data_IF_887413728839
#
_entry.id   IF_887413728839
#
_cell.length_a   1.000
_cell.length_b   1.000
_cell.length_c   1.000
_cell.angle_alpha   90.00
_cell.angle_beta   90.00
_cell.angle_gamma   90.00
#
_symmetry.space_group_name_H-M   'P 1'
#
loop_
_entity.id
_entity.type
_entity.pdbx_description
1 polymer ?
#
# COMPACT_ATOMS: atom_id res chain seq x y z
N UNK A 1 -31.03 8.03 11.22
CA UNK A 1 -30.39 9.12 11.03
C UNK A 1 -30.02 9.88 12.38
N UNK A 2 -29.10 9.60 13.04
CA UNK A 2 -28.87 10.84 14.08
C UNK A 2 -28.05 12.08 13.41
N UNK A 3 -28.40 13.32 13.37
CA UNK A 3 -27.79 14.34 13.01
C UNK A 3 -26.66 14.96 13.92
N UNK A 4 -25.76 14.03 12.88
CA UNK A 4 -24.18 14.21 13.84
C UNK A 4 -24.11 16.07 13.54
N UNK A 5 -24.28 16.45 14.78
CA UNK A 5 -24.31 18.16 14.96
C UNK A 5 -22.56 18.54 14.82
N UNK A 6 -22.15 18.89 13.83
CA UNK A 6 -20.69 19.12 13.69
C UNK A 6 -20.66 21.00 14.32
N UNK A 7 -20.06 20.67 15.66
CA UNK A 7 -19.91 22.11 16.38
C UNK A 7 -18.63 22.70 15.60
N UNK A 8 -18.85 23.09 14.79
CA UNK A 8 -17.84 24.34 13.64
C UNK A 8 -18.01 25.48 14.56
N UNK A 9 -18.88 26.08 15.20
CA UNK A 9 -19.40 27.41 15.34
C UNK A 9 -19.97 28.31 14.03
N UNK A 10 -20.42 29.44 14.54
CA UNK A 10 -20.52 30.07 13.03
C UNK A 10 -19.33 30.64 12.41
N UNK A 11 -19.58 30.54 10.58
CA UNK A 11 -18.16 31.00 10.17
C UNK A 11 -18.26 32.27 10.31
N UNK A 12 -19.28 33.46 10.39
CA UNK A 12 -18.68 34.42 10.90
C UNK A 12 -17.99 35.11 11.43
N UNK A 13 -18.72 34.70 13.03
CA UNK A 13 -17.83 34.49 13.88
C UNK A 13 -16.47 34.34 14.25
N UNK A 14 -15.82 33.11 13.09
CA UNK A 14 -14.39 32.57 12.62
C UNK A 14 -13.77 34.02 12.14
N UNK A 15 -14.85 34.46 10.72
CA UNK A 15 -14.06 35.45 9.84
C UNK A 15 -13.71 36.76 10.91
N UNK A 16 -14.74 37.13 11.61
CA UNK A 16 -14.52 38.22 12.88
C UNK A 16 -13.35 38.03 13.53
N UNK A 17 -13.39 36.87 14.48
CA UNK A 17 -12.02 36.36 14.92
C UNK A 17 -10.65 36.51 14.58
N UNK A 18 -10.79 36.45 12.97
CA UNK A 18 -9.61 36.64 12.31
C UNK A 18 -8.42 37.68 12.68
N UNK A 19 -9.09 38.81 12.70
CA UNK A 19 -8.48 40.34 12.97
C UNK A 19 -8.06 39.90 14.70
N UNK A 20 -8.56 39.40 15.36
CA UNK A 20 -8.35 39.61 16.64
C UNK A 20 -7.40 38.61 17.35
N UNK A 21 -7.61 37.04 16.87
CA UNK A 21 -6.34 36.02 17.21
C UNK A 21 -5.82 35.47 16.47
N UNK A 22 -4.29 34.90 16.73
CA UNK A 22 -3.39 34.03 16.21
C UNK A 22 -3.63 33.80 14.35
N UNK A 23 -3.43 33.91 12.98
CA UNK A 23 -4.34 33.90 12.36
C UNK A 23 -3.99 32.35 11.64
N UNK A 24 -2.95 31.51 12.66
CA UNK A 24 -2.43 29.74 12.41
C UNK A 24 -4.11 28.93 12.48
N UNK A 25 -4.51 29.19 14.00
CA UNK A 25 -5.98 28.71 14.78
C UNK A 25 -6.83 29.01 13.75
N UNK A 26 -7.35 30.26 13.76
CA UNK A 26 -8.32 30.56 12.71
C UNK A 26 -8.66 29.73 11.31
N UNK A 27 -7.20 30.13 10.89
CA UNK A 27 -7.35 29.74 9.49
C UNK A 27 -7.44 28.18 9.56
N UNK A 28 -6.83 27.31 10.24
CA UNK A 28 -7.09 25.94 10.37
C UNK A 28 -8.77 25.62 10.97
N UNK A 29 -9.13 26.41 11.35
CA UNK A 29 -10.57 26.06 11.93
C UNK A 29 -11.52 26.14 10.94
N UNK A 30 -11.56 27.43 9.98
CA UNK A 30 -11.80 28.01 8.81
C UNK A 30 -11.37 26.97 7.62
N UNK A 31 -10.51 26.36 7.90
CA UNK A 31 -10.21 25.12 6.60
C UNK A 31 -11.10 23.96 6.24
N UNK A 32 -11.26 23.19 7.79
CA UNK A 32 -12.06 22.28 8.21
C UNK A 32 -13.33 22.55 8.86
N UNK A 33 -13.68 23.99 8.53
CA UNK A 33 -15.45 24.37 8.81
C UNK A 33 -16.21 23.24 7.46
N UNK A 34 -17.42 22.43 8.07
CA UNK A 34 -18.29 21.80 7.62
C UNK A 34 -18.55 21.82 6.20
N UNK A 35 -18.97 23.68 6.10
CA UNK A 35 -19.77 24.33 5.17
C UNK A 35 -18.34 24.85 4.29
N UNK A 36 -17.33 24.61 4.30
CA UNK A 36 -16.38 24.88 3.23
C UNK A 36 -16.15 23.35 2.33
N UNK A 37 -16.01 22.72 3.56
CA UNK A 37 -15.72 21.21 2.74
C UNK A 37 -16.47 20.87 1.97
N UNK A 38 -17.91 20.56 2.69
CA UNK A 38 -19.35 20.60 1.94
C UNK A 38 -19.67 21.49 0.19
N UNK A 39 -18.56 22.33 0.00
CA UNK A 39 -18.70 23.62 -0.93
C UNK A 39 -17.19 22.66 -2.15
N UNK A 40 -16.04 21.80 -1.55
CA UNK A 40 -15.58 21.42 -2.45
C UNK A 40 -15.91 20.68 -3.79
N UNK A 41 -15.40 21.23 -4.73
CA UNK A 41 -15.63 20.75 -6.20
C UNK A 41 -14.66 20.39 -6.92
N UNK A 42 -14.42 19.83 -7.81
CA UNK A 42 -13.53 19.55 -8.81
C UNK A 42 -13.31 20.46 -9.60
N UNK A 43 -11.44 20.65 -9.25
CA UNK A 43 -11.26 21.93 -9.82
C UNK A 43 -10.67 21.84 -11.65
N UNK A 44 -9.44 20.94 -11.95
CA UNK A 44 -8.80 20.38 -12.39
C UNK A 44 -8.02 19.03 -12.23
N UNK A 45 -8.08 18.37 -13.33
CA UNK A 45 -7.73 16.87 -13.62
C UNK A 45 -5.69 17.50 -13.84
N UNK A 46 -4.94 16.95 -13.09
CA UNK A 46 -3.45 16.77 -13.52
C UNK A 46 -2.97 15.61 -14.62
N UNK A 47 -2.84 16.00 -15.66
CA UNK A 47 -2.98 14.43 -16.71
C UNK A 47 -1.21 14.80 -16.71
N UNK A 48 -0.74 13.85 -16.71
CA UNK A 48 1.09 13.38 -16.96
C UNK A 48 1.22 11.80 -16.69
N UNK A 49 0.49 11.05 -16.07
CA UNK A 49 0.67 9.80 -16.10
C UNK A 49 -0.17 8.87 -17.32
N UNK A 50 0.72 8.20 -17.45
CA UNK A 50 -0.19 6.70 -18.16
C UNK A 50 -0.49 5.39 -17.83
N UNK A 51 -0.08 5.47 -16.43
CA UNK A 51 -1.46 4.38 -15.79
C UNK A 51 -1.91 4.95 -14.38
N UNK A 52 -2.29 3.70 -13.74
CA UNK A 52 -3.43 4.23 -12.53
C UNK A 52 -2.02 4.72 -11.63
N UNK A 53 -2.83 5.62 -10.93
CA UNK A 53 -2.41 6.93 -10.05
C UNK A 53 -2.24 6.30 -8.37
N UNK A 54 -1.07 5.33 -7.60
CA UNK A 54 -1.86 4.10 -6.56
C UNK A 54 -1.22 5.74 -5.26
N UNK A 55 -0.47 6.52 -5.79
CA UNK A 55 0.19 7.45 -4.14
C UNK A 55 -0.20 8.59 -4.47
N UNK A 56 -0.37 9.34 -3.88
CA UNK A 56 -0.55 10.75 -3.59
C UNK A 56 -0.23 11.40 -2.18
N UNK A 57 0.39 12.45 -2.41
CA UNK A 57 1.43 13.51 -1.01
C UNK A 57 1.86 14.45 -0.89
N UNK A 58 1.03 15.49 -0.22
CA UNK A 58 1.57 16.93 -0.10
C UNK A 58 2.88 17.15 0.59
N UNK A 59 3.69 17.94 0.00
CA UNK A 59 5.29 18.35 0.72
C UNK A 59 4.26 18.90 1.99
N UNK A 60 5.18 19.75 3.26
CA UNK A 60 5.07 20.20 4.32
C UNK A 60 4.18 21.65 4.16
N UNK A 61 4.24 22.27 2.89
CA UNK A 61 3.96 23.71 2.92
C UNK A 61 2.17 23.72 2.23
N UNK A 62 2.37 22.54 1.44
CA UNK A 62 0.96 22.30 0.44
C UNK A 62 1.03 22.58 -0.79
N UNK A 63 2.35 23.51 -1.01
CA UNK A 63 2.46 24.03 -2.87
C UNK A 63 2.93 22.81 -3.89
N UNK A 64 3.70 21.84 -2.98
CA UNK A 64 4.02 20.48 -4.06
C UNK A 64 3.18 19.71 -3.42
N UNK A 65 2.86 18.90 -4.94
CA UNK A 65 1.82 17.12 -4.56
C UNK A 65 3.29 16.10 -5.53
N UNK A 66 3.61 15.11 -5.05
CA UNK A 66 3.98 14.31 -5.53
C UNK A 66 3.12 13.05 -5.62
N UNK A 67 3.02 12.67 -7.04
CA UNK A 67 2.22 11.06 -7.61
C UNK A 67 3.49 9.81 -7.63
N UNK A 68 2.75 8.68 -7.69
CA UNK A 68 3.60 7.84 -7.95
C UNK A 68 2.38 6.83 -8.85
N UNK A 69 2.90 6.19 -9.74
CA UNK A 69 1.79 5.28 -10.56
C UNK A 69 2.68 3.99 -11.21
N UNK A 70 1.73 3.31 -11.83
CA UNK A 70 1.83 1.87 -12.37
C UNK A 70 2.79 2.19 -13.61
N UNK A 71 2.87 3.38 -14.23
CA UNK A 71 3.83 3.43 -15.23
C UNK A 71 5.34 3.81 -14.40
N UNK A 72 5.64 3.64 -13.78
CA UNK A 72 6.96 3.38 -13.03
C UNK A 72 7.92 4.89 -12.95
N UNK A 73 6.64 6.16 -12.70
CA UNK A 73 7.27 7.19 -12.74
C UNK A 73 6.63 8.01 -11.59
N UNK A 74 7.47 8.65 -10.77
CA UNK A 74 6.87 10.18 -10.05
C UNK A 74 6.64 11.46 -10.34
N UNK A 75 5.39 11.97 -10.74
CA UNK A 75 5.60 13.27 -10.93
C UNK A 75 5.54 13.97 -9.57
N UNK A 76 6.26 15.32 -9.79
CA UNK A 76 5.89 16.50 -8.63
C UNK A 76 4.74 18.04 -9.81
N UNK A 77 4.04 17.97 -9.35
CA UNK A 77 2.99 18.92 -9.40
C UNK A 77 3.17 20.41 -8.43
N UNK A 78 2.91 21.05 -9.27
CA UNK A 78 3.33 22.71 -8.62
C UNK A 78 1.41 23.02 -8.35
N UNK A 79 0.89 23.01 -7.21
CA UNK A 79 -0.44 23.57 -6.84
C UNK A 79 -1.10 24.80 -7.16
N UNK A 80 0.52 25.97 -7.40
CA UNK A 80 -0.12 27.41 -8.25
C UNK A 80 -0.30 27.00 -9.33
N UNK A 81 0.68 26.84 -10.16
CA UNK A 81 0.52 27.08 -11.77
C UNK A 81 -0.33 25.21 -11.61
N UNK A 82 -0.33 24.41 -11.04
CA UNK A 82 -1.14 23.67 -11.87
C UNK A 82 -0.56 22.28 -12.77
N UNK A 83 0.99 22.53 -12.91
CA UNK A 83 1.45 22.00 -13.85
C UNK A 83 2.36 21.01 -13.06
N UNK A 84 2.72 19.88 -13.91
CA UNK A 84 4.04 18.89 -14.04
C UNK A 84 5.11 20.03 -14.00
N UNK A 85 6.21 19.78 -12.95
CA UNK A 85 7.29 20.13 -12.75
C UNK A 85 8.40 19.66 -13.10
N UNK A 86 8.24 18.09 -12.89
CA UNK A 86 8.82 16.81 -12.88
C UNK A 86 7.91 15.55 -12.83
N UNK A 87 8.89 14.76 -14.09
CA UNK A 87 8.20 13.63 -14.44
C UNK A 87 9.44 12.51 -14.05
N UNK A 88 10.04 12.07 -12.80
CA UNK A 88 11.01 11.07 -12.55
C UNK A 88 11.01 9.56 -12.78
N UNK A 89 11.98 9.48 -14.06
CA UNK A 89 11.86 7.94 -14.22
C UNK A 89 12.92 7.18 -12.94
N UNK A 90 12.25 6.04 -12.26
CA UNK A 90 12.27 5.74 -10.75
C UNK A 90 13.23 4.70 -11.20
N UNK A 91 13.12 3.74 -12.30
CA UNK A 91 13.69 2.68 -12.60
C UNK A 91 13.33 1.54 -11.95
N UNK A 92 12.46 1.46 -11.01
CA UNK A 92 11.34 0.52 -10.56
C UNK A 92 10.95 -0.12 -11.52
N UNK A 93 10.79 -1.43 -11.33
CA UNK A 93 10.42 -2.85 -12.25
C UNK A 93 8.91 -3.29 -12.16
N UNK A 94 8.33 -2.88 -11.13
CA UNK A 94 6.93 -3.02 -10.74
C UNK A 94 6.50 -1.40 -10.06
N UNK A 95 5.20 -1.89 -10.01
CA UNK A 95 4.10 -0.18 -9.70
C UNK A 95 4.93 -0.08 -8.81
N UNK A 96 4.67 1.53 -8.50
CA UNK A 96 4.78 2.51 -7.64
C UNK A 96 3.85 2.55 -6.67
N UNK A 97 3.23 2.12 -5.60
CA UNK A 97 2.33 2.37 -4.31
C UNK A 97 2.03 2.85 -3.65
N UNK A 98 3.45 3.64 -3.42
CA UNK A 98 3.79 4.95 -2.08
C UNK A 98 4.80 5.54 -2.39
N UNK A 99 4.80 7.29 -2.29
CA UNK A 99 5.24 8.00 -2.63
C UNK A 99 5.57 9.19 -1.37
N UNK A 100 6.27 9.97 -0.84
CA UNK A 100 6.49 11.06 0.33
C UNK A 100 7.86 11.88 0.08
N UNK A 101 7.36 13.07 -0.29
CA UNK A 101 8.59 14.05 0.45
C UNK A 101 9.08 13.71 1.73
N UNK A 102 10.60 13.72 1.68
CA UNK A 102 11.03 14.00 3.23
C UNK A 102 11.04 15.02 3.45
N UNK A 103 10.59 15.24 5.15
CA UNK A 103 10.24 16.62 5.61
C UNK A 103 11.75 17.11 5.93
N UNK A 104 11.70 18.22 6.26
CA UNK A 104 12.93 19.35 6.59
C UNK A 104 14.19 19.09 5.54
N UNK A 105 14.12 18.57 4.24
CA UNK A 105 14.71 18.71 2.80
C UNK A 105 14.38 19.75 1.66
N UNK A 106 14.14 20.61 2.16
CA UNK A 106 13.46 21.77 1.57
C UNK A 106 13.00 21.47 -0.25
N UNK A 107 12.05 20.40 0.00
CA UNK A 107 11.45 19.65 -1.02
C UNK A 107 12.05 19.04 -1.89
N UNK A 108 13.66 18.68 -1.71
CA UNK A 108 14.44 17.99 -2.45
C UNK A 108 14.55 17.05 -2.67
N UNK A 109 14.06 16.00 -1.52
CA UNK A 109 14.01 14.56 -1.19
C UNK A 109 12.75 13.80 -1.69
N UNK A 110 12.93 12.80 -1.99
CA UNK A 110 11.23 12.14 -2.57
C UNK A 110 11.69 10.79 -2.26
N UNK A 111 10.69 10.17 -1.52
CA UNK A 111 11.10 8.44 -1.40
C UNK A 111 9.69 8.01 -1.96
N UNK A 112 9.90 6.63 -2.75
CA UNK A 112 9.05 5.93 -3.44
C UNK A 112 9.53 4.68 -2.95
N UNK A 113 8.61 3.40 -2.79
CA UNK A 113 8.32 2.28 -2.24
C UNK A 113 7.15 1.74 -3.69
N UNK A 114 7.72 0.37 -4.14
CA UNK A 114 7.06 -0.27 -5.48
C UNK A 114 6.73 -1.45 -4.89
N UNK A 115 6.30 -2.49 -5.82
CA UNK A 115 5.81 -3.71 -6.02
C UNK A 115 6.79 -4.87 -6.14
N UNK A 116 8.00 -4.12 -6.69
CA UNK A 116 9.69 -4.71 -6.70
C UNK A 116 10.56 -4.76 -5.80
N UNK A 117 9.69 -4.94 -4.42
CA UNK A 117 9.89 -4.92 -3.08
C UNK A 117 11.01 -3.87 -2.31
N UNK A 118 11.50 -2.64 -3.19
CA UNK A 118 12.41 -1.92 -2.91
C UNK A 118 11.45 -0.26 -2.33
N UNK A 119 12.84 0.19 -1.60
CA UNK A 119 12.46 2.15 -1.10
C UNK A 119 13.28 2.56 -1.73
N UNK A 120 13.07 3.44 -2.71
CA UNK A 120 14.39 4.14 -3.25
C UNK A 120 14.35 5.65 -2.44
N UNK A 121 15.42 6.31 -2.70
CA UNK A 121 15.62 7.76 -2.33
C UNK A 121 16.22 8.53 -3.48
N UNK A 122 15.22 9.49 -3.72
CA UNK A 122 15.66 10.72 -5.35
C UNK A 122 16.06 12.06 -4.79
N UNK A 123 17.33 12.58 -5.23
CA UNK A 123 17.29 14.11 -4.99
C UNK A 123 17.34 14.56 -6.40
N UNK A 124 15.94 15.77 -6.11
CA UNK A 124 15.55 16.31 -7.52
C UNK A 124 16.44 17.74 -7.38
N UNK A 125 17.32 18.52 -6.67
CA UNK A 125 18.19 19.04 -6.99
C UNK A 125 18.98 18.72 -7.75
N UNK A 126 19.37 17.19 -8.29
CA UNK A 126 19.82 16.77 -9.65
C UNK A 126 19.04 16.97 -11.24
N UNK A 127 18.18 17.35 -10.80
CA UNK A 127 16.89 17.99 -12.25
C UNK A 127 17.13 19.26 -12.67
N UNK A 128 17.59 19.99 -11.93
CA UNK A 128 17.70 21.74 -12.06
C UNK A 128 18.79 21.71 -13.08
N UNK A 129 18.27 22.05 -13.65
CA UNK A 129 19.33 22.72 -15.04
C UNK A 129 19.68 21.65 -15.87
N UNK A 130 19.04 20.60 -16.02
CA UNK A 130 18.47 19.52 -16.98
C UNK A 130 17.66 19.98 -17.89
N UNK A 131 17.92 19.04 -19.44
CA UNK A 131 16.53 19.20 -20.57
C UNK A 131 15.57 18.63 -20.67
N UNK A 132 14.17 18.98 -20.61
CA UNK A 132 13.13 18.05 -20.76
C UNK A 132 13.36 16.45 -20.66
N UNK A 133 13.79 16.43 -21.79
CA UNK A 133 14.21 14.73 -22.29
C UNK A 133 14.46 13.59 -21.26
N UNK A 134 15.91 14.40 -20.38
CA UNK A 134 16.71 13.67 -19.77
C UNK A 134 16.08 13.77 -18.17
N UNK A 135 14.84 12.65 -17.70
CA UNK A 135 14.04 12.58 -16.50
C UNK A 135 14.58 11.58 -16.42
N UNK A 136 15.95 10.68 -16.17
CA UNK A 136 16.33 9.40 -15.42
C UNK A 136 16.70 9.93 -14.11
N UNK A 137 16.72 9.60 -13.57
CA UNK A 137 17.35 9.38 -11.94
C UNK A 137 18.23 8.91 -11.50
N UNK A 138 18.95 8.14 -11.29
CA UNK A 138 19.45 7.53 -10.20
C UNK A 138 19.40 7.74 -8.71
N UNK A 139 18.58 6.75 -8.02
CA UNK A 139 18.60 6.76 -6.55
C UNK A 139 19.70 6.89 -6.12
N UNK A 140 19.53 8.59 -5.00
CA UNK A 140 20.86 8.61 -3.71
C UNK A 140 20.65 7.23 -2.95
N UNK A 141 19.43 6.47 -2.38
CA UNK A 141 19.63 5.19 -1.78
C UNK A 141 18.48 4.46 -2.11
N UNK A 142 19.13 3.14 -2.41
CA UNK A 142 18.54 2.21 -2.48
C UNK A 142 18.46 1.01 -1.60
N UNK A 143 17.14 0.40 -0.88
CA UNK A 143 17.00 -0.05 0.13
C UNK A 143 16.18 -1.59 -0.54
N UNK A 144 16.56 -2.77 -0.42
CA UNK A 144 15.90 -3.88 -1.21
C UNK A 144 15.72 -5.07 -0.53
N UNK A 145 15.65 -4.79 1.31
CA UNK A 145 15.97 -6.03 1.67
C UNK A 145 14.48 -6.00 2.29
N UNK A 146 13.26 -5.73 1.61
CA UNK A 146 11.65 -6.20 1.61
C UNK A 146 11.95 -7.78 0.65
N UNK A 147 10.69 -8.49 1.08
CA UNK A 147 10.55 -9.91 0.57
C UNK A 147 9.04 -9.43 -0.65
N UNK A 148 8.33 -8.86 -0.07
CA UNK A 148 7.28 -8.47 -1.00
C UNK A 148 7.02 -7.17 -1.08
N UNK A 149 5.67 -6.93 -1.70
CA UNK A 149 5.55 -5.52 -2.27
C UNK A 149 5.42 -4.15 -1.31
N UNK A 150 6.50 -3.30 -1.26
CA UNK A 150 5.99 -2.30 -0.32
C UNK A 150 4.84 -1.81 -0.64
N UNK A 151 3.74 -1.20 0.56
CA UNK A 151 2.64 -0.95 0.30
C UNK A 151 2.08 0.57 0.88
N UNK A 152 2.83 1.05 1.83
CA UNK A 152 3.05 2.49 1.93
C UNK A 152 4.33 2.71 2.91
N UNK A 153 4.20 4.16 3.10
CA UNK A 153 5.64 5.12 3.31
C UNK A 153 5.13 5.83 4.80
N UNK A 154 6.00 6.11 5.59
CA UNK A 154 5.29 7.53 6.69
C UNK A 154 6.74 7.40 6.98
N UNK A 155 6.55 9.15 7.23
CA UNK A 155 7.64 10.38 7.48
C UNK A 155 7.16 11.02 8.34
N UNK A 156 7.84 11.60 9.34
CA UNK A 156 8.12 11.81 10.60
C UNK A 156 8.13 13.18 10.57
N UNK A 157 7.48 14.62 11.01
CA UNK A 157 7.29 15.54 10.84
C UNK A 157 8.80 16.08 11.63
N UNK A 158 9.93 16.61 10.96
CA UNK A 158 10.74 17.52 11.45
C UNK A 158 11.82 16.67 11.57
N UNK A 159 12.17 15.26 11.00
CA UNK A 159 12.94 14.28 10.60
C UNK A 159 13.40 14.21 9.04
N UNK A 160 14.04 14.96 9.20
CA UNK A 160 14.75 14.63 7.48
C UNK A 160 16.08 13.50 7.21
N UNK A 161 16.13 12.38 8.15
CA UNK A 161 16.93 11.28 7.82
C UNK A 161 16.12 10.36 8.01
N UNK A 162 15.05 9.65 8.11
CA UNK A 162 14.32 8.57 8.62
C UNK A 162 13.32 8.06 7.82
N UNK A 163 12.81 7.39 7.06
CA UNK A 163 11.52 6.82 6.62
C UNK A 163 11.35 5.55 6.96
N UNK A 164 10.19 5.30 7.15
CA UNK A 164 9.39 3.62 7.37
C UNK A 164 8.71 2.94 6.29
N UNK A 165 8.39 1.84 5.64
CA UNK A 165 8.30 1.02 5.34
C UNK A 165 6.97 0.17 5.89
N UNK A 166 5.57 -0.05 5.36
CA UNK A 166 5.40 -0.80 5.40
C UNK A 166 4.98 -1.90 4.10
N UNK A 167 5.39 -3.56 4.24
CA UNK A 167 5.48 -4.14 3.35
C UNK A 167 4.46 -5.65 3.55
N UNK A 168 3.79 -5.96 2.39
CA UNK A 168 3.37 -7.59 2.42
C UNK A 168 3.87 -8.22 2.72
N UNK A 169 5.50 -8.46 3.10
CA UNK A 169 6.40 -9.35 3.87
C UNK A 169 5.96 -9.64 5.61
N UNK A 170 4.76 -8.65 5.96
CA UNK A 170 4.69 -8.52 7.36
C UNK A 170 5.54 -7.64 8.09
N UNK A 171 6.62 -7.45 7.28
CA UNK A 171 7.64 -6.26 7.94
C UNK A 171 7.52 -4.76 8.11
N UNK A 172 7.50 -3.81 9.02
CA UNK A 172 7.72 -2.66 8.95
C UNK A 172 8.99 -2.16 9.30
N UNK A 173 9.87 -1.72 8.47
CA UNK A 173 11.10 -1.15 8.49
C UNK A 173 11.32 0.11 8.51
N UNK A 174 12.74 0.46 9.40
CA UNK A 174 13.56 2.05 8.93
C UNK A 174 14.46 2.00 8.75
N UNK A 175 14.72 3.17 7.60
CA UNK A 175 15.36 3.54 6.93
C UNK A 175 16.17 4.79 7.46
N UNK A 176 17.54 4.54 7.97
CA UNK A 176 18.25 6.33 8.03
C UNK A 176 19.07 6.47 7.04
N UNK A 177 19.53 7.17 6.57
CA UNK A 177 19.94 7.53 5.20
C UNK A 177 20.93 8.26 5.72
N UNK A 178 21.66 8.25 6.98
CA UNK A 178 23.05 8.54 7.61
C UNK A 178 23.55 7.43 8.18
N UNK A 179 22.65 6.00 8.15
CA UNK A 179 23.68 5.26 8.43
C UNK A 179 23.93 4.16 7.44
N UNK A 180 23.14 3.74 6.46
CA UNK A 180 23.14 3.28 5.07
C UNK A 180 22.74 4.00 3.77
N UNK A 181 22.66 4.11 2.90
CA UNK A 181 22.52 4.67 1.59
C UNK A 181 22.16 3.35 0.61
N UNK A 182 22.51 2.04 0.87
CA UNK A 182 22.00 0.66 0.40
C UNK A 182 21.98 -0.50 1.51
N UNK A 183 20.54 -1.52 1.19
CA UNK A 183 20.44 -2.61 1.95
C UNK A 183 20.63 -4.10 0.77
N UNK A 184 21.21 -5.00 0.79
CA UNK A 184 21.39 -6.08 -0.28
C UNK A 184 19.62 -6.40 -0.35
N UNK A 185 19.81 -7.47 -1.40
CA UNK A 185 18.46 -7.66 -2.19
C UNK A 185 18.71 -9.13 -0.88
N UNK A 186 17.17 -8.80 -0.50
CA UNK A 186 16.54 -10.10 0.44
C UNK A 186 16.61 -11.30 -0.02
N UNK A 187 17.62 -12.10 1.00
CA UNK A 187 17.59 -13.54 0.74
C UNK A 187 19.30 -13.76 0.34
N UNK A 188 19.81 -12.31 0.12
CA UNK A 188 21.59 -12.64 -0.44
C UNK A 188 22.32 -13.08 0.93
N UNK A 189 23.46 -13.82 0.93
CA UNK A 189 24.14 -14.12 1.96
C UNK A 189 24.91 -12.98 2.75
N UNK A 190 24.91 -12.15 2.12
CA UNK A 190 25.53 -10.86 2.87
C UNK A 190 23.84 -9.90 3.44
N UNK A 191 22.89 -10.39 3.54
CA UNK A 191 22.04 -9.38 4.02
C UNK A 191 22.18 -9.41 5.54
N UNK A 192 22.57 -8.71 6.07
CA UNK A 192 22.51 -8.14 7.66
C UNK A 192 22.35 -6.54 7.91
N UNK A 193 21.39 -6.26 7.54
CA UNK A 193 20.67 -4.94 7.80
C UNK A 193 19.73 -5.28 8.75
N UNK A 194 19.98 -3.82 9.88
CA UNK A 194 19.34 -3.96 10.87
C UNK A 194 18.31 -2.90 11.01
N UNK A 195 17.26 -3.42 10.24
CA UNK A 195 15.75 -2.26 9.47
C UNK A 195 14.92 -2.74 10.17
N UNK A 196 14.88 -3.95 10.77
CA UNK A 196 13.22 -4.24 11.37
C UNK A 196 12.64 -3.81 12.81
N UNK A 197 11.71 -2.54 12.60
CA UNK A 197 11.21 -2.38 13.71
C UNK A 197 9.94 -3.47 14.36
N UNK A 198 9.17 -3.65 13.26
CA UNK A 198 7.88 -4.71 13.44
C UNK A 198 7.86 -5.91 12.58
N UNK A 199 8.40 -7.14 13.52
CA UNK A 199 8.03 -8.52 12.59
C UNK A 199 6.75 -9.26 12.97
N UNK A 200 5.86 -8.98 11.95
CA UNK A 200 4.24 -9.40 12.67
C UNK A 200 4.38 -10.82 11.91
N UNK A 201 5.12 -11.54 11.10
CA UNK A 201 4.95 -12.54 10.34
C UNK A 201 5.17 -13.39 11.69
N UNK A 202 5.17 -13.89 12.98
CA UNK A 202 5.04 -14.70 13.53
C UNK A 202 4.24 -14.80 14.26
N UNK A 203 2.99 -15.62 13.49
CA UNK A 203 1.46 -15.83 14.66
C UNK A 203 1.94 -17.66 14.91
N UNK A 204 2.14 -17.18 16.55
CA UNK A 204 1.98 -18.43 17.33
C UNK A 204 3.08 -19.68 17.22
N UNK A 205 3.63 -20.53 18.30
CA UNK A 205 4.52 -21.51 17.54
C UNK A 205 3.73 -22.56 17.09
N UNK A 206 4.32 -23.18 15.83
CA UNK A 206 3.94 -24.03 15.19
C UNK A 206 3.79 -25.21 16.58
N UNK A 207 2.66 -25.89 16.23
CA UNK A 207 2.38 -27.60 16.61
C UNK A 207 2.52 -27.46 15.08
N UNK A 208 3.23 -29.16 15.38
CA UNK A 208 3.82 -30.03 14.18
C UNK A 208 2.27 -30.17 12.90
N UNK A 209 1.50 -30.24 13.37
CA UNK A 209 -0.02 -30.40 12.94
C UNK A 209 -0.86 -29.52 12.04
N UNK A 210 0.00 -27.98 12.12
CA UNK A 210 -1.16 -26.64 11.96
C UNK A 210 -0.77 -26.34 10.40
N UNK A 211 -1.68 -26.15 9.63
CA UNK A 211 -1.89 -25.76 8.15
C UNK A 211 -0.80 -24.14 8.18
N UNK A 212 -0.14 -24.10 7.02
CA UNK A 212 1.03 -22.85 7.48
C UNK A 212 -0.16 -21.76 7.81
N UNK A 213 -0.16 -20.78 8.94
CA UNK A 213 -0.37 -19.76 9.06
C UNK A 213 -0.31 -18.61 8.43
N UNK A 214 -1.52 -17.94 7.67
CA UNK A 214 -0.95 -16.38 6.83
C UNK A 214 -0.14 -15.72 7.61
N UNK A 215 0.97 -15.52 6.65
CA UNK A 215 1.47 -13.83 7.33
C UNK A 215 0.30 -12.53 7.14
N UNK A 216 0.66 -11.67 8.23
CA UNK A 216 -0.30 -10.47 8.31
C UNK A 216 0.50 -9.92 7.37
N UNK A 217 0.20 -9.70 6.15
CA UNK A 217 0.13 -8.28 5.07
C UNK A 217 0.24 -7.11 5.66
N UNK A 218 1.04 -6.18 5.90
CA UNK A 218 1.15 -4.99 6.04
C UNK A 218 0.64 -3.69 4.66
N UNK A 219 -0.37 -3.42 4.89
CA UNK A 219 -1.08 -2.75 4.23
C UNK A 219 -0.93 -1.29 4.01
N UNK A 220 -0.68 -0.67 4.96
CA UNK A 220 -0.49 0.67 5.51
C UNK A 220 -0.12 0.83 6.72
N UNK A 221 0.87 2.28 7.00
CA UNK A 221 1.32 2.25 8.27
C UNK A 221 1.41 4.16 8.34
N UNK A 222 1.42 4.37 9.40
CA UNK A 222 1.22 6.13 9.63
C UNK A 222 1.49 6.40 11.24
N UNK A 223 2.54 7.93 10.98
CA UNK A 223 2.60 8.40 12.77
C UNK A 223 2.52 9.74 12.52
N UNK A 224 2.38 9.65 13.92
CA UNK A 224 0.77 10.45 14.97
C UNK A 224 2.17 12.32 14.03
N UNK A 225 1.45 12.89 13.70
CA UNK A 225 2.00 14.25 13.20
C UNK A 225 2.51 15.19 15.14
N UNK A 226 1.52 15.03 15.58
CA UNK A 226 1.11 15.44 16.81
C UNK A 226 1.80 14.98 18.54
N UNK A 227 1.76 13.48 17.83
CA UNK A 227 2.50 12.38 19.14
C UNK A 227 3.26 11.36 18.27
N UNK A 228 5.12 11.87 17.73
CA UNK A 228 5.30 11.25 16.51
C UNK A 228 5.91 10.03 17.78
N UNK A 229 5.69 9.50 18.79
CA UNK A 229 6.21 8.13 19.02
C UNK A 229 5.14 7.11 18.89
N UNK A 230 3.70 7.52 18.75
CA UNK A 230 2.94 7.05 18.03
C UNK A 230 2.56 6.35 16.90
N UNK A 231 3.11 5.07 16.37
CA UNK A 231 3.05 4.66 14.98
C UNK A 231 1.70 3.58 14.95
N UNK A 232 1.36 4.01 13.57
CA UNK A 232 -0.35 2.86 13.55
C UNK A 232 -0.04 2.28 12.18
N UNK A 233 -0.27 0.99 12.43
CA UNK A 233 -0.22 -0.11 11.65
C UNK A 233 -1.54 -0.93 10.98
N UNK A 234 -1.74 -1.12 9.83
CA UNK A 234 -3.03 -1.64 9.17
C UNK A 234 -2.59 -2.78 8.25
N UNK A 235 -3.25 -3.87 8.23
CA UNK A 235 -3.26 -5.02 7.12
C UNK A 235 -4.19 -5.83 6.52
N UNK A 236 -3.26 -7.34 6.35
CA UNK A 236 -4.72 -7.53 5.73
C UNK A 236 -5.33 -8.44 6.68
N UNK A 237 -5.69 -7.94 7.70
CA UNK A 237 -6.64 -7.97 8.61
C UNK A 237 -7.83 -7.44 9.21
N UNK A 238 -8.66 -7.39 10.05
CA UNK A 238 -9.85 -6.36 10.49
C UNK A 238 -9.05 -5.19 11.27
N UNK A 239 -7.93 -5.44 11.99
CA UNK A 239 -7.01 -4.41 12.83
C UNK A 239 -6.18 -3.80 12.60
N UNK A 240 -6.53 -2.56 13.18
CA UNK A 240 -5.36 -1.59 13.26
C UNK A 240 -4.83 -1.58 14.43
N UNK A 241 -3.92 -1.41 14.42
CA UNK A 241 -2.65 -1.57 15.82
C UNK A 241 -1.96 -0.46 15.88
N UNK A 242 -2.23 0.04 17.40
CA UNK A 242 -1.16 1.40 17.64
C UNK A 242 -0.33 0.56 18.19
N UNK A 243 1.54 1.05 18.28
CA UNK A 243 2.07 0.96 18.88
C UNK A 243 2.71 2.05 19.61
N UNK A 244 3.39 1.98 20.38
CA UNK A 244 4.25 3.07 21.08
C UNK A 244 6.05 2.81 20.78
N UNK A 245 6.29 3.89 19.81
CA UNK A 245 7.75 3.35 19.15
C UNK A 245 9.13 3.43 20.41
N UNK A 246 8.39 4.28 21.75
CA UNK A 246 9.23 3.79 22.64
C UNK A 246 9.55 2.68 23.51
N UNK A 247 8.31 2.15 23.49
CA UNK A 247 7.88 0.57 24.02
C UNK A 247 8.52 -0.43 22.61
N UNK A 248 9.21 -0.50 21.87
CA UNK A 248 9.83 -1.34 20.87
C UNK A 248 10.86 -1.30 21.02
N UNK A 249 11.13 -3.11 20.58
CA UNK A 249 12.61 -3.48 21.01
C UNK A 249 13.45 -2.36 19.66
N UNK A 250 15.12 -2.63 20.34
CA UNK A 250 16.01 -1.97 19.25
C UNK A 250 15.73 -2.71 17.26
N UNK A 251 16.35 -2.12 16.48
CA UNK A 251 16.05 -2.52 15.41
C UNK A 251 16.84 -3.62 15.32
N UNK A 252 16.03 -5.08 14.79
CA UNK A 252 16.62 -5.79 14.64
C UNK A 252 16.94 -6.82 13.21
N UNK A 253 18.24 -7.14 12.63
CA UNK A 253 18.84 -8.06 11.95
C UNK A 253 17.17 -8.40 10.96
N UNK A 254 16.99 -8.47 9.87
CA UNK A 254 16.39 -9.04 8.97
C UNK A 254 16.52 -10.48 8.64
N UNK A 255 17.48 -11.31 9.24
CA UNK A 255 17.74 -12.63 9.50
C UNK A 255 17.17 -13.05 10.84
N UNK A 256 16.38 -12.17 11.50
CA UNK A 256 16.38 -12.48 13.19
C UNK A 256 14.89 -12.59 13.09
N UNK A 257 14.52 -13.67 13.50
CA UNK A 257 12.89 -13.48 13.64
C UNK A 257 12.60 -12.79 15.06
N UNK A 258 11.64 -11.74 15.33
CA UNK A 258 11.38 -11.48 16.64
C UNK A 258 9.38 -12.18 16.98
N UNK A 259 8.72 -12.13 18.21
CA UNK A 259 8.01 -11.96 18.47
C UNK A 259 7.18 -10.93 18.25
N UNK A 260 6.27 -10.55 17.90
CA UNK A 260 5.30 -9.42 17.84
C UNK A 260 5.52 -8.65 19.42
N UNK A 261 5.81 -6.86 19.02
CA UNK A 261 5.74 -6.46 20.23
C UNK A 261 4.70 -6.25 20.81
N UNK A 262 4.11 -5.76 21.83
CA UNK A 262 3.05 -5.77 22.71
C UNK A 262 1.92 -4.15 22.19
N UNK A 263 0.71 -4.75 21.33
CA UNK A 263 0.25 -3.15 21.18
C UNK A 263 -0.52 -2.45 22.43
N UNK A 264 -0.47 -1.37 21.74
CA UNK A 264 -1.07 -0.41 22.85
C UNK A 264 -2.67 -0.15 22.50
N UNK A 265 -3.13 -0.59 21.74
CA UNK A 265 -4.53 -0.68 21.25
C UNK A 265 -5.08 -0.76 19.62
N UNK A 266 -5.88 -1.71 20.00
CA UNK A 266 -6.47 -2.26 18.49
C UNK A 266 -7.41 -1.77 18.78
N UNK A 267 -7.63 -1.25 16.94
CA UNK A 267 -9.20 -0.43 16.48
C UNK A 267 -9.54 -1.53 15.62
N UNK A 268 -11.19 -1.68 15.50
CA UNK A 268 -11.68 -2.35 14.70
C UNK A 268 -13.33 -2.06 15.38
N UNK A 269 -14.11 -1.98 14.41
CA UNK A 269 -16.05 -1.56 14.40
C UNK A 269 -16.26 -2.69 14.82
N UNK A 270 -16.96 -3.05 15.68
CA UNK A 270 -17.37 -4.05 16.77
C UNK A 270 -18.42 -4.76 15.89
N UNK A 271 -19.26 -4.72 14.77
CA UNK A 271 -19.73 -5.68 14.14
C UNK A 271 -19.04 -6.28 12.84
N UNK A 272 -17.53 -5.85 12.65
CA UNK A 272 -16.77 -6.27 11.66
C UNK A 272 -16.20 -7.50 12.56
N UNK A 273 -15.89 -6.89 13.66
CA UNK A 273 -14.99 -8.68 14.69
C UNK A 273 -15.52 -9.53 14.93
N UNK A 274 -17.29 -9.63 14.85
CA UNK A 274 -17.85 -10.46 14.98
C UNK A 274 -18.29 -11.55 13.88
N UNK A 275 -17.89 -10.96 12.72
CA UNK A 275 -18.28 -11.22 11.42
C UNK A 275 -17.60 -12.44 10.40
N UNK A 276 -16.73 -12.78 11.23
CA UNK A 276 -15.74 -14.25 10.74
C UNK A 276 -15.84 -14.06 9.16
N UNK A 277 -15.55 -12.57 8.25
CA UNK A 277 -15.71 -12.51 6.67
C UNK A 277 -14.21 -12.51 6.48
N UNK A 278 -13.98 -13.61 5.69
CA UNK A 278 -12.83 -14.33 5.32
C UNK A 278 -11.64 -12.98 4.85
N UNK A 279 -12.25 -12.15 3.71
CA UNK A 279 -12.17 -11.65 3.34
C UNK A 279 -11.98 -9.91 3.17
N UNK A 280 -12.22 -9.80 4.35
CA UNK A 280 -12.17 -8.24 5.20
C UNK A 280 -10.63 -7.78 5.47
N UNK A 281 -9.87 -6.81 5.02
CA UNK A 281 -8.92 -6.29 5.57
C UNK A 281 -8.91 -4.29 5.05
N UNK A 282 -8.05 -4.41 6.08
CA UNK A 282 -7.53 -2.72 5.97
C UNK A 282 -7.19 -2.16 4.68
N UNK A 283 -7.11 -1.19 4.13
CA UNK A 283 -6.63 -1.01 2.57
C UNK A 283 -5.79 0.48 3.18
N UNK A 284 -6.05 1.27 3.98
CA UNK A 284 -5.80 2.43 4.83
C UNK A 284 -5.86 2.37 6.17
N UNK A 285 -5.18 3.07 6.74
CA UNK A 285 -5.06 3.58 7.89
C UNK A 285 -3.99 5.17 8.17
N UNK A 286 -4.96 5.96 8.85
CA UNK A 286 -4.07 7.05 9.14
C UNK A 286 -4.24 8.49 10.56
N UNK A 287 -3.30 8.97 11.05
CA UNK A 287 -4.10 9.57 12.15
C UNK A 287 -4.94 10.81 11.19
N UNK A 288 -5.53 11.46 12.42
CA UNK A 288 -5.75 12.68 12.02
C UNK A 288 -5.04 13.68 12.31
N UNK A 289 -5.03 15.17 12.04
CA UNK A 289 -3.95 16.15 11.66
C UNK A 289 -3.46 16.68 13.76
N UNK A 290 -4.69 16.24 14.38
CA UNK A 290 -4.41 16.68 15.94
C UNK A 290 -3.91 15.37 16.79
N UNK A 291 -3.88 14.15 15.84
CA UNK A 291 -3.56 13.21 16.57
C UNK A 291 -4.77 12.05 17.67
N UNK A 292 -5.58 12.75 17.78
CA UNK A 292 -6.91 12.18 18.51
C UNK A 292 -7.72 10.95 18.09
N UNK A 293 -7.84 11.09 16.78
CA UNK A 293 -8.55 10.42 15.95
C UNK A 293 -8.10 9.41 15.01
N UNK A 294 -8.35 8.09 14.72
CA UNK A 294 -7.84 7.41 13.59
C UNK A 294 -8.64 7.06 12.55
N UNK A 295 -8.56 7.09 11.31
CA UNK A 295 -9.34 6.95 10.13
C UNK A 295 -8.85 5.57 9.88
N UNK A 296 -10.00 4.37 9.49
CA UNK A 296 -9.93 3.54 8.85
C UNK A 296 -10.29 3.18 7.66
N UNK A 297 -9.90 2.57 6.71
CA UNK A 297 -10.44 2.04 5.20
C UNK A 297 -10.46 0.74 4.62
N UNK A 298 -11.32 -0.14 4.38
CA UNK A 298 -11.53 -1.21 4.85
C UNK A 298 -12.44 -1.89 3.26
N UNK A 299 -11.68 -2.78 2.80
CA UNK A 299 -11.78 -3.49 1.44
C UNK A 299 -13.51 -3.92 1.42
N UNK A 300 -14.19 -3.15 0.65
CA UNK A 300 -15.76 -3.70 0.35
C UNK A 300 -16.64 -3.28 1.74
N UNK A 301 -15.75 -2.04 2.54
CA UNK A 301 -16.64 -1.67 3.17
C UNK A 301 -16.43 -0.53 3.38
N UNK A 302 -17.08 0.22 4.47
CA UNK A 302 -17.33 1.97 4.46
C UNK A 302 -15.70 2.58 5.23
N UNK A 303 -15.46 3.54 5.23
CA UNK A 303 -14.34 4.42 6.12
C UNK A 303 -14.79 4.39 7.48
N UNK A 304 -14.26 4.23 8.18
CA UNK A 304 -14.51 4.44 10.05
C UNK A 304 -13.37 5.21 10.73
N UNK A 305 -14.42 5.88 11.35
CA UNK A 305 -13.01 7.02 12.19
C UNK A 305 -13.52 6.38 13.82
N UNK A 306 -12.06 6.49 14.32
CA UNK A 306 -12.18 6.25 15.65
C UNK A 306 -11.17 6.89 16.35
N UNK A 307 -11.47 6.91 17.54
CA UNK A 307 -10.63 8.04 18.93
C UNK A 307 -9.46 7.25 19.58
N UNK A 308 -8.34 7.72 19.20
CA UNK A 308 -7.28 7.05 20.13
C UNK A 308 -7.10 6.82 21.46
N UNK A 309 -7.47 8.07 22.11
CA UNK A 309 -7.68 7.90 23.37
C UNK A 309 -9.26 7.32 24.22
N UNK A 310 -9.29 6.12 23.92
CA UNK A 310 -10.64 5.11 23.95
C UNK A 310 -11.58 6.16 25.02
N UNK A 311 -12.61 6.66 24.83
CA UNK A 311 -13.77 7.15 24.73
C UNK A 311 -14.75 6.11 25.69
N UNK A 312 -15.62 6.60 27.05
CA UNK A 312 -16.43 5.93 27.39
C UNK A 312 -17.48 5.01 26.58
N UNK A 313 -17.30 3.52 26.28
CA UNK A 313 -17.86 3.11 25.43
C UNK A 313 -16.85 2.06 24.18
N UNK A 314 -16.22 2.64 24.10
CA UNK A 314 -15.02 1.83 22.91
C UNK A 314 -14.54 0.25 23.90
N UNK A 315 -14.89 -0.90 22.27
CA UNK A 315 -14.50 -1.64 22.95
C UNK A 315 -12.86 -1.84 22.75
N UNK A 316 -12.10 -2.56 24.21
CA UNK A 316 -10.93 -3.12 23.72
C UNK A 316 -10.43 -4.35 23.52
N UNK A 317 -9.67 -4.63 22.14
CA UNK A 317 -9.83 -6.12 22.07
C UNK A 317 -8.13 -6.52 22.44
N UNK A 318 -7.89 -7.46 23.23
CA UNK A 318 -7.36 -8.03 23.45
C UNK A 318 -6.15 -8.51 22.57
N UNK A 319 -4.79 -9.14 22.98
CA UNK A 319 -3.88 -9.97 22.02
C UNK A 319 -4.59 -11.37 21.29
N UNK A 320 -5.47 -12.11 22.46
CA UNK A 320 -6.64 -13.08 22.42
C UNK A 320 -7.19 -13.36 21.04
N UNK A 321 -8.29 -11.87 22.04
CA UNK A 321 -9.21 -11.70 20.33
C UNK A 321 -8.75 -11.67 18.59
N UNK A 322 -7.71 -10.71 18.74
CA UNK A 322 -6.92 -10.58 17.79
C UNK A 322 -6.58 -12.03 17.28
N UNK A 323 -5.92 -13.01 17.69
CA UNK A 323 -5.85 -14.37 17.65
C UNK A 323 -6.84 -15.39 17.61
N UNK A 324 -8.12 -15.17 18.10
CA UNK A 324 -9.14 -16.00 17.71
C UNK A 324 -9.86 -15.49 16.49
N UNK A 325 -9.83 -14.12 16.12
CA UNK A 325 -10.75 -13.77 15.01
C UNK A 325 -9.79 -14.63 13.69
N UNK A 326 -8.20 -14.57 13.91
CA UNK A 326 -7.64 -15.15 13.09
C UNK A 326 -7.42 -16.98 12.82
N UNK A 327 -7.98 -17.49 13.72
CA UNK A 327 -8.26 -18.77 13.71
C UNK A 327 -9.68 -19.21 13.30
N UNK A 328 -10.63 -18.50 13.44
CA UNK A 328 -11.95 -18.60 12.85
C UNK A 328 -11.87 -18.45 11.56
N UNK A 329 -11.30 -17.28 10.61
CA UNK A 329 -11.37 -17.59 9.57
C UNK A 329 -10.75 -18.23 8.58
N UNK A 330 -10.08 -19.09 9.30
CA UNK A 330 -9.46 -20.93 8.78
C UNK A 330 -10.57 -21.49 8.61
N UNK A 331 -11.92 -21.82 9.15
CA UNK A 331 -13.20 -22.92 9.14
C UNK A 331 -13.89 -22.31 7.93
N UNK A 332 -13.42 -22.70 6.90
CA UNK A 332 -14.44 -22.97 5.81
C UNK A 332 -14.20 -24.55 5.64
N UNK A 333 -16.13 -24.87 5.35
CA UNK A 333 -16.01 -26.37 5.46
C UNK A 333 -15.45 -26.92 4.21
N UNK A 334 -14.46 -28.10 4.71
CA UNK A 334 -13.62 -28.89 3.43
C UNK A 334 -14.56 -29.78 2.95
N UNK A 335 -15.02 -29.43 1.51
CA UNK A 335 -15.92 -30.66 0.61
C UNK A 335 -14.71 -31.63 1.09
N UNK A 336 -15.19 -33.15 0.98
CA UNK A 336 -14.69 -34.34 1.41
C UNK A 336 -13.06 -34.68 0.61
N UNK A 337 -11.95 -35.05 1.14
CA UNK A 337 -11.06 -35.88 0.60
C UNK A 337 -10.83 -37.35 1.34
N UNK A 338 -11.24 -38.46 0.97
CA UNK A 338 -10.66 -39.13 1.33
C UNK A 338 -8.92 -39.60 1.38
N UNK A 339 -8.68 -40.40 2.21
CA UNK A 339 -7.43 -40.52 2.95
C UNK A 339 -6.11 -41.86 2.03
N UNK A 340 -5.36 -41.22 1.40
CA UNK A 340 -4.13 -42.17 1.45
C UNK A 340 -2.62 -41.63 1.72
N UNK A 341 -2.47 -42.46 2.72
CA UNK A 341 -0.98 -43.57 2.71
C UNK A 341 0.82 -42.10 2.60
N UNK A 342 1.16 -42.24 3.97
CA UNK A 342 2.49 -42.19 3.73
C UNK A 342 3.63 -42.56 3.13
N UNK A 343 4.51 -41.90 2.26
CA UNK A 343 5.69 -41.90 2.72
C UNK A 343 6.95 -40.61 2.29
N UNK A 344 8.07 -40.83 3.37
CA UNK A 344 9.46 -40.34 3.56
C UNK A 344 9.93 -38.96 2.69
N UNK A 345 10.22 -38.34 3.63
CA UNK A 345 10.77 -37.24 3.66
C UNK A 345 12.17 -37.10 2.14
N UNK A 346 12.12 -35.93 2.00
CA UNK A 346 12.66 -35.18 1.38
C UNK A 346 12.38 -33.61 0.21
N UNK A 347 11.14 -33.40 0.65
CA UNK A 347 9.97 -32.39 -0.11
C UNK A 347 9.96 -31.19 0.32
N UNK A 348 10.68 -30.60 1.42
CA UNK A 348 10.07 -29.47 2.36
C UNK A 348 10.11 -27.66 1.23
N UNK A 349 11.13 -28.08 0.22
CA UNK A 349 10.64 -27.18 -0.48
C UNK A 349 10.23 -27.01 -1.77
N UNK A 350 9.41 -28.30 -2.60
CA UNK A 350 8.65 -29.09 -3.26
C UNK A 350 7.27 -28.30 -3.01
N UNK A 351 6.75 -29.03 -1.85
CA UNK A 351 5.38 -28.38 -1.56
C UNK A 351 4.97 -26.83 -1.23
N UNK A 352 6.09 -25.75 -0.94
CA UNK A 352 5.80 -24.75 -0.64
C UNK A 352 5.46 -23.98 -2.04
N UNK A 353 6.48 -24.55 -3.04
CA UNK A 353 6.10 -23.90 -4.60
C UNK A 353 5.27 -24.55 -5.00
N UNK A 354 4.64 -25.46 -4.91
CA UNK A 354 3.22 -26.14 -5.22
C UNK A 354 2.10 -25.63 -4.99
N UNK A 355 2.04 -25.65 -3.62
CA UNK A 355 0.69 -24.91 -2.78
C UNK A 355 0.48 -23.09 -3.34
N UNK A 356 1.81 -22.72 -3.44
CA UNK A 356 1.81 -20.99 -4.13
C UNK A 356 1.35 -21.01 -5.27
N UNK A 357 1.87 -22.24 -6.25
CA UNK A 357 1.60 -22.33 -8.03
C UNK A 357 0.03 -21.97 -8.08
N UNK A 358 -0.51 -23.37 -7.28
CA UNK A 358 -1.99 -23.70 -7.34
C UNK A 358 -2.81 -22.64 -6.87
N UNK A 359 -2.46 -21.64 -6.09
CA UNK A 359 -2.80 -20.11 -5.63
C UNK A 359 -3.22 -19.43 -6.85
N UNK A 360 -1.97 -19.04 -7.71
CA UNK A 360 -1.84 -18.01 -8.77
C UNK A 360 -2.56 -18.83 -9.72
N UNK A 361 -2.61 -20.14 -10.00
CA UNK A 361 -3.94 -20.79 -10.69
C UNK A 361 -5.40 -20.73 -10.58
N UNK A 362 -5.38 -20.62 -8.91
CA UNK A 362 -6.97 -20.45 -8.89
C UNK A 362 -6.85 -18.83 -9.04
N UNK A 363 -6.29 -18.09 -8.64
CA UNK A 363 -6.40 -16.39 -8.57
C UNK A 363 -6.32 -15.97 -10.48
N UNK A 364 -5.72 -16.44 -11.47
CA UNK A 364 -6.02 -16.51 -12.90
C UNK A 364 -7.65 -16.73 -13.04
N UNK A 365 -7.91 -18.42 -12.75
CA UNK A 365 -9.34 -18.50 -12.92
C UNK A 365 -10.48 -18.01 -12.36
N UNK A 366 -10.56 -17.34 -11.63
CA UNK A 366 -11.37 -16.09 -11.23
C UNK A 366 -11.31 -15.14 -11.65
N UNK A 367 -10.26 -14.88 -12.25
CA UNK A 367 -9.99 -13.39 -13.15
C UNK A 367 -10.60 -13.61 -14.50
N UNK A 368 -10.24 -15.10 -14.49
CA UNK A 368 -11.22 -15.23 -16.11
C UNK A 368 -13.12 -15.24 -15.87
N UNK A 369 -13.34 -16.17 -14.94
CA UNK A 369 -14.31 -16.75 -14.90
C UNK A 369 -15.59 -15.00 -14.71
N UNK A 370 -14.86 -13.76 -13.83
CA UNK A 370 -15.36 -12.51 -13.49
C UNK A 370 -15.17 -11.90 -15.11
N UNK A 371 -13.91 -12.13 -15.73
CA UNK A 371 -14.15 -11.36 -17.15
C UNK A 371 -15.12 -12.03 -17.97
N UNK A 372 -15.25 -13.70 -18.24
CA UNK A 372 -16.93 -13.88 -19.08
C UNK A 372 -18.08 -13.86 -18.09
N UNK A 373 -18.44 -13.80 -17.08
CA UNK A 373 -19.77 -13.41 -16.51
C UNK A 373 -20.04 -11.98 -16.14
N UNK A 374 -18.93 -11.31 -16.68
CA UNK A 374 -18.92 -9.63 -16.90
C UNK A 374 -18.87 -8.64 -14.93
N UNK A 375 -18.94 -9.94 -14.13
CA UNK A 375 -19.20 -9.30 -12.53
C UNK A 375 -17.94 -9.65 -12.06
N UNK A 376 -17.76 -8.30 -11.06
CA UNK A 376 -16.81 -8.08 -10.16
C UNK A 376 -15.76 -7.51 -10.80
N UNK A 377 -15.62 -7.17 -11.53
CA UNK A 377 -13.96 -6.30 -12.49
C UNK A 377 -13.17 -5.90 -11.80
N UNK A 378 -13.30 -5.44 -10.39
CA UNK A 378 -12.31 -4.34 -9.45
C UNK A 378 -11.67 -6.17 -8.96
N UNK A 379 -12.37 -6.88 -8.46
CA UNK A 379 -11.68 -8.17 -7.62
C UNK A 379 -10.65 -8.60 -8.62
N UNK A 380 -11.47 -9.19 -10.01
CA UNK A 380 -10.47 -9.85 -10.96
C UNK A 380 -9.72 -9.12 -11.21
N UNK A 381 -9.04 -7.94 -11.46
CA UNK A 381 -7.76 -6.90 -11.85
C UNK A 381 -7.45 -6.85 -10.49
N UNK A 382 -7.65 -7.41 -9.20
CA UNK A 382 -6.68 -7.28 -8.08
C UNK A 382 -6.20 -8.61 -7.58
N UNK A 383 -6.91 -9.89 -8.56
CA UNK A 383 -6.28 -11.19 -8.13
C UNK A 383 -5.64 -11.49 -9.64
N UNK A 384 -5.42 -11.05 -10.50
CA UNK A 384 -3.95 -10.71 -11.65
C UNK A 384 -3.39 -10.26 -11.36
N UNK A 385 -3.39 -8.84 -10.05
CA UNK A 385 -2.12 -8.08 -9.70
C UNK A 385 -1.51 -8.61 -8.72
N UNK A 386 -2.19 -9.45 -7.97
CA UNK A 386 -1.84 -10.23 -7.09
C UNK A 386 -0.49 -11.62 -7.34
N UNK A 387 -1.05 -12.16 -8.83
CA UNK A 387 -0.19 -12.77 -9.52
C UNK A 387 0.68 -12.37 -9.73
N UNK A 388 0.65 -11.23 -10.79
CA UNK A 388 1.49 -10.79 -11.51
C UNK A 388 2.78 -9.73 -10.90
N UNK A 389 2.06 -9.08 -9.59
CA UNK A 389 3.23 -8.26 -9.17
C UNK A 389 3.91 -9.31 -7.70
N UNK A 390 2.89 -9.72 -7.41
CA UNK A 390 3.71 -10.49 -6.11
C UNK A 390 4.59 -12.15 -6.10
N UNK A 391 4.38 -12.82 -7.34
CA UNK A 391 4.71 -13.92 -7.99
C UNK A 391 5.88 -14.39 -9.17
N UNK A 392 5.74 -12.89 -9.66
CA UNK A 392 6.23 -12.82 -10.82
C UNK A 392 7.24 -13.42 -11.49
N UNK A 393 8.15 -13.41 -10.51
CA UNK A 393 9.58 -14.55 -10.79
C UNK A 393 9.33 -16.26 -10.30
N UNK A 394 8.36 -16.48 -9.90
CA UNK A 394 8.23 -18.07 -9.30
C UNK A 394 6.96 -18.56 -10.34
N UNK A 395 5.96 -17.90 -11.01
CA UNK A 395 5.14 -18.48 -12.02
C UNK A 395 6.00 -18.95 -13.62
N UNK A 396 5.19 -20.12 -13.49
CA UNK A 396 5.53 -20.61 -15.19
C UNK A 396 5.19 -19.36 -15.96
N UNK A 397 6.00 -19.18 -17.26
CA UNK A 397 5.66 -18.14 -18.28
C UNK A 397 4.24 -18.32 -19.06
N UNK A 398 3.57 -19.58 -19.10
CA UNK A 398 2.91 -19.81 -19.64
C UNK A 398 1.67 -19.01 -18.84
N UNK A 399 1.31 -19.12 -17.43
CA UNK A 399 0.23 -18.84 -16.36
C UNK A 399 0.59 -17.01 -16.24
N UNK A 400 1.87 -16.76 -16.32
CA UNK A 400 2.08 -15.45 -16.73
C UNK A 400 1.46 -14.77 -17.76
N UNK A 401 1.64 -15.36 -18.90
CA UNK A 401 1.24 -14.60 -20.31
C UNK A 401 -0.32 -14.85 -20.35
N UNK A 402 -1.03 -15.87 -19.67
CA UNK A 402 -2.55 -16.04 -19.62
C UNK A 402 -2.51 -14.66 -18.65
N UNK A 403 -2.29 -14.88 -17.46
CA UNK A 403 -2.29 -13.58 -16.39
C UNK A 403 -2.63 -12.45 -16.82
N UNK A 404 -1.47 -11.76 -17.82
CA UNK A 404 -1.13 -10.54 -18.67
C UNK A 404 -2.65 -10.32 -19.81
N UNK A 405 -2.63 -11.71 -20.14
CA UNK A 405 -3.65 -11.13 -21.03
C UNK A 405 -5.19 -11.32 -20.74
N UNK A 406 -5.42 -11.88 -19.66
CA UNK A 406 -6.79 -11.58 -18.89
C UNK A 406 -6.64 -10.72 -18.58
N UNK A 407 -5.66 -9.77 -17.68
CA UNK A 407 -5.64 -8.54 -17.15
C UNK A 407 -6.09 -7.14 -18.07
N UNK A 408 -5.31 -7.23 -19.23
CA UNK A 408 -5.25 -6.49 -20.20
C UNK A 408 -7.36 -6.51 -20.81
N UNK A 409 -7.33 -7.60 -20.49
CA UNK A 409 -8.78 -7.81 -21.46
C UNK A 409 -9.99 -6.66 -20.22
N UNK A 410 -9.74 -7.42 -18.81
CA UNK A 410 -10.38 -6.88 -17.91
C UNK A 410 -10.15 -5.52 -17.68
N UNK A 411 -8.76 -4.93 -18.30
CA UNK A 411 -8.64 -3.16 -18.36
C UNK A 411 -9.70 -2.39 -18.87
N UNK A 412 -9.62 -2.74 -20.81
CA UNK A 412 -10.09 -2.78 -21.41
C UNK A 412 -11.95 -2.58 -21.03
N UNK A 413 -12.35 -3.57 -20.12
CA UNK A 413 -14.02 -3.85 -20.44
C UNK A 413 -14.31 -2.82 -19.02
N UNK A 414 -13.52 -2.29 -18.27
CA UNK A 414 -13.51 -1.68 -16.79
C UNK A 414 -13.40 -0.07 -17.76
N UNK A 415 -12.86 0.61 -18.41
CA UNK A 415 -13.15 1.86 -19.55
C UNK A 415 -12.49 2.62 -18.58
N UNK A 416 -11.51 2.45 -17.52
CA UNK A 416 -11.02 3.85 -16.72
C UNK A 416 -9.87 5.12 -17.90
N UNK A 417 -9.92 6.12 -17.40
CA UNK A 417 -9.00 6.61 -18.25
C UNK A 417 -7.68 6.17 -17.63
N UNK A 418 -6.88 5.93 -18.81
CA UNK A 418 -5.49 5.26 -18.83
C UNK A 418 -5.92 3.61 -18.89
N UNK A 419 -6.83 2.95 -18.91
CA UNK A 419 -6.96 1.61 -19.06
C UNK A 419 -6.72 1.06 -20.25
N UNK A 420 -6.49 2.00 -21.19
CA UNK A 420 -5.99 1.70 -22.45
C UNK A 420 -4.54 1.37 -22.17
N UNK A 421 -3.89 2.06 -22.04
CA UNK A 421 -2.55 2.28 -22.21
C UNK A 421 -2.31 1.09 -21.21
N UNK A 422 -2.42 1.13 -20.23
CA UNK A 422 -1.84 0.06 -18.98
C UNK A 422 -2.54 -1.74 -19.94
N UNK A 423 -3.64 -1.81 -20.43
CA UNK A 423 -3.76 -3.17 -21.35
C UNK A 423 -2.92 -3.37 -22.31
N UNK A 424 -2.39 -2.20 -23.39
CA UNK A 424 -1.57 -2.08 -23.91
C UNK A 424 -0.23 -2.85 -23.69
N UNK A 425 0.33 -1.87 -22.64
CA UNK A 425 1.50 -2.29 -21.93
C UNK A 425 1.28 -4.04 -21.29
N UNK A 426 0.51 -4.73 -21.06
CA UNK A 426 0.24 -6.09 -20.42
C UNK A 426 0.26 -6.90 -21.78
N UNK A 427 -0.52 -6.36 -22.78
CA UNK A 427 -0.26 -7.04 -24.25
C UNK A 427 1.36 -7.01 -24.93
N UNK A 428 2.06 -5.99 -24.76
CA UNK A 428 3.63 -6.08 -24.95
C UNK A 428 4.21 -6.57 -23.99
N UNK A 429 3.71 -7.02 -22.93
CA UNK A 429 4.76 -7.76 -22.19
C UNK A 429 4.07 -9.19 -22.52
N UNK A 430 2.73 -9.62 -22.66
CA UNK A 430 2.80 -10.71 -23.20
C UNK A 430 3.06 -11.08 -24.40
N UNK A 431 3.69 -10.09 -25.24
CA UNK A 431 4.03 -10.78 -26.42
C UNK A 431 5.57 -10.81 -26.41
N UNK A 432 6.15 -10.75 -25.62
CA UNK A 432 7.39 -10.75 -24.94
C UNK A 432 7.68 -12.54 -24.72
N UNK A 433 6.54 -12.72 -24.11
CA UNK A 433 6.31 -14.25 -23.69
C UNK A 433 6.02 -15.27 -24.59
N UNK A 434 4.78 -14.90 -25.33
CA UNK A 434 4.79 -15.52 -26.48
C UNK A 434 4.91 -14.39 -27.98
N UNK A 435 5.59 -13.94 -28.84
CA UNK A 435 5.19 -13.34 -30.07
C UNK A 435 4.12 -13.63 -30.95
N UNK A 436 3.61 -15.12 -30.74
CA UNK A 436 2.59 -15.55 -31.73
C UNK A 436 0.98 -15.59 -31.02
N UNK A 437 0.48 -15.10 -29.46
CA UNK A 437 -0.58 -15.26 -29.34
C UNK A 437 -1.40 -14.13 -29.65
N UNK A 438 -2.64 -15.15 -30.18
CA UNK A 438 -3.52 -14.67 -31.09
C UNK A 438 -3.78 -13.34 -29.82
N UNK A 439 -4.44 -13.77 -28.37
CA UNK A 439 -5.33 -13.32 -27.74
C UNK A 439 -4.02 -11.94 -27.36
N UNK A 440 -2.83 -11.78 -27.36
CA UNK A 440 -1.75 -10.62 -26.98
C UNK A 440 -1.81 -10.01 -28.20
N UNK A 441 -2.43 -10.09 -29.56
CA UNK A 441 -2.74 -9.01 -30.45
C UNK A 441 -3.63 -8.56 -30.30
N UNK A 442 -4.76 -9.79 -30.28
CA UNK A 442 -5.95 -8.78 -30.01
C UNK A 442 -6.58 -8.00 -29.14
N UNK A 443 -6.01 -7.75 -27.71
CA UNK A 443 -6.26 -6.78 -27.25
C UNK A 443 -5.05 -5.62 -27.12
N UNK A 444 -4.34 -5.60 -27.57
CA UNK A 444 -3.20 -4.75 -28.24
C UNK A 444 -4.06 -3.88 -29.44
N UNK A 445 -4.95 -4.51 -29.89
CA UNK A 445 -5.70 -3.62 -31.43
C UNK A 445 -6.59 -2.68 -30.21
N UNK A 446 -7.61 -3.69 -29.67
CA UNK A 446 -8.19 -3.05 -29.03
C UNK A 446 -8.10 -2.05 -28.30
N UNK A 447 -6.59 -1.75 -27.03
CA UNK A 447 -6.24 -1.12 -26.43
C UNK A 447 -5.41 0.25 -27.01
N UNK A 448 -5.31 -0.36 -28.37
CA UNK A 448 -4.55 1.29 -29.79
C UNK A 448 -5.87 1.76 -30.19
N UNK A 449 -6.81 1.24 -30.51
CA UNK A 449 -8.37 1.53 -30.97
C UNK A 449 -9.12 3.01 -29.99
N UNK A 450 -8.44 1.98 -27.71
CA UNK A 450 -9.34 2.88 -27.26
C UNK A 450 -8.30 4.03 -27.07
N UNK A 451 -6.95 4.01 -27.07
CA UNK A 451 -6.48 5.16 -26.76
C UNK A 451 -6.46 6.28 -27.97
N UNK A 452 -6.81 5.96 -29.24
CA UNK A 452 -6.74 7.11 -29.94
C UNK A 452 -8.07 7.20 -30.05
N UNK A 453 -9.30 7.23 -29.34
CA UNK A 453 -10.88 7.48 -29.80
C UNK A 453 -10.70 8.45 -28.51
#
# INVERSE_FOLDING_TARGET
MENLSFHDGNIFNLLHSRSTEPSHDVDQRMQLHSSLVRRLSQEQELEGHQGCVNAISWNSTGSLLVSGSDDLRVNIWDYNSRKLVHSVETGHTANIFCTKFVPETSDELVVSGAGDAEVRLFNLAGLRGRADDDNALTPSAMYQCHTRRVKKLAVEPGNPNVVWSASEDGTLRQHDFRESTSCPPAGSAHQDCRSVLLDLRSGAKRALADPPKQTLSLKSCDISATRPHLLLVGGSDAFARLYDRRMLPPLTSCRKRMPPPPCVNYFCPMHLSERGRTNLHLTHVTFSPNGEEVLLSYSGEHVYLMNVNNGVGTMQYTPGDVANFFSLSNILPDVESTPQVSTTQNGFHRNSNAAMLKKCTELVEIAKSSLEEGTDIFYAIEAANEVLDAHSNDIESALRHECLCTRAALLLKRKWKNDAHMAARDCQNARRIDASSFKAHYYMSEALQQVNS
#
